data_IF_406403091745
#
_entry.id   IF_406403091745
#
_cell.length_a   1.000
_cell.length_b   1.000
_cell.length_c   1.000
_cell.angle_alpha   90.00
_cell.angle_beta   90.00
_cell.angle_gamma   90.00
#
_symmetry.space_group_name_H-M   'P 1'
#
loop_
_entity.id
_entity.type
_entity.pdbx_description
1 polymer ?
#
# COMPACT_ATOMS: atom_id res chain seq x y z
N UNK A 1 -20.28 -5.83 -8.41
CA UNK A 1 -19.39 -6.51 -8.73
C UNK A 1 -18.43 -6.00 -10.15
N UNK A 2 -18.96 -6.20 -10.77
CA UNK A 2 -18.06 -6.12 -12.11
C UNK A 2 -17.11 -5.72 -12.24
N UNK A 3 -17.46 -3.90 -11.80
CA UNK A 3 -16.19 -3.05 -11.43
C UNK A 3 -15.04 -3.45 -11.07
N UNK A 4 -15.67 -4.31 -9.58
CA UNK A 4 -13.94 -4.17 -9.18
C UNK A 4 -13.53 -5.07 -9.22
N UNK A 5 -13.89 -6.47 -10.27
CA UNK A 5 -13.36 -7.29 -11.40
C UNK A 5 -12.43 -6.84 -12.11
N UNK A 6 -12.79 -5.64 -13.07
CA UNK A 6 -12.24 -5.00 -13.89
C UNK A 6 -10.84 -3.97 -13.27
N UNK A 7 -11.13 -3.56 -12.43
CA UNK A 7 -10.07 -2.63 -11.40
C UNK A 7 -9.13 -3.73 -10.78
N UNK A 8 -9.16 -4.46 -10.73
CA UNK A 8 -8.25 -5.71 -9.81
C UNK A 8 -7.94 -6.15 -11.41
N UNK A 9 -8.44 -6.97 -12.68
CA UNK A 9 -7.81 -6.75 -13.63
C UNK A 9 -6.38 -6.40 -14.30
N UNK A 10 -7.21 -4.87 -14.10
CA UNK A 10 -6.43 -3.52 -14.21
C UNK A 10 -4.78 -3.69 -13.93
N UNK A 11 -4.48 -4.26 -12.87
CA UNK A 11 -3.78 -4.18 -11.77
C UNK A 11 -2.75 -5.42 -12.25
N UNK A 12 -3.87 -6.49 -11.75
CA UNK A 12 -3.07 -7.91 -11.68
C UNK A 12 -3.19 -8.74 -12.75
N UNK A 13 -3.75 -8.18 -13.73
CA UNK A 13 -4.21 -9.21 -15.35
C UNK A 13 -4.82 -9.78 -15.33
N UNK A 14 -5.64 -10.85 -16.45
CA UNK A 14 -6.70 -11.48 -16.47
C UNK A 14 -6.26 -13.07 -16.37
N UNK A 15 -4.80 -13.06 -15.90
CA UNK A 15 -4.67 -14.91 -16.02
C UNK A 15 -5.83 -15.45 -14.93
N UNK A 16 -6.08 -16.95 -14.80
CA UNK A 16 -6.76 -17.84 -14.17
C UNK A 16 -6.83 -17.58 -12.48
N UNK A 17 -5.00 -17.57 -12.75
CA UNK A 17 -4.36 -17.18 -10.95
C UNK A 17 -4.73 -15.96 -10.53
N UNK A 18 -4.97 -15.05 -11.39
CA UNK A 18 -5.09 -13.68 -10.80
C UNK A 18 -6.60 -12.98 -10.57
N UNK A 19 -7.39 -14.10 -11.57
CA UNK A 19 -8.95 -13.86 -11.31
C UNK A 19 -9.41 -14.96 -9.81
N UNK A 20 -8.53 -15.99 -9.73
CA UNK A 20 -8.83 -16.43 -8.55
C UNK A 20 -8.42 -15.54 -7.16
N UNK A 21 -7.10 -15.29 -7.35
CA UNK A 21 -6.71 -13.33 -6.01
C UNK A 21 -8.23 -12.76 -6.17
N UNK A 22 -8.58 -12.08 -6.96
CA UNK A 22 -9.25 -11.13 -6.95
C UNK A 22 -11.05 -11.79 -6.26
N UNK A 23 -11.27 -13.14 -6.63
CA UNK A 23 -12.35 -13.82 -6.23
C UNK A 23 -11.85 -13.62 -4.61
N UNK A 24 -11.18 -14.03 -4.17
CA UNK A 24 -10.80 -14.63 -2.78
C UNK A 24 -10.79 -13.19 -2.20
N UNK A 25 -10.24 -11.79 -2.73
CA UNK A 25 -10.07 -10.64 -2.11
C UNK A 25 -11.72 -9.90 -2.15
N UNK A 26 -12.61 -10.10 -2.86
CA UNK A 26 -13.71 -9.97 -3.08
C UNK A 26 -14.28 -10.39 -1.71
N UNK A 27 -13.96 -12.03 -1.46
CA UNK A 27 -14.72 -12.47 -0.76
C UNK A 27 -14.49 -12.31 0.98
N UNK A 28 -13.23 -11.56 1.13
CA UNK A 28 -12.93 -11.17 2.25
C UNK A 28 -13.30 -9.64 2.59
N UNK A 29 -13.01 -9.09 1.89
CA UNK A 29 -13.92 -7.66 1.73
C UNK A 29 -15.56 -7.75 2.03
N UNK A 30 -16.15 -9.38 1.61
CA UNK A 30 -17.60 -9.06 2.04
C UNK A 30 -17.67 -9.80 3.58
N UNK A 31 -17.15 -10.07 3.76
CA UNK A 31 -17.03 -11.17 4.96
C UNK A 31 -18.19 -10.28 5.91
N UNK A 32 -19.33 -11.31 7.07
CA UNK A 32 -20.58 -10.68 7.22
C UNK A 32 -20.09 -9.53 8.28
N UNK A 33 -18.90 -9.70 9.09
CA UNK A 33 -18.62 -9.00 10.37
C UNK A 33 -18.08 -7.96 10.37
N UNK A 34 -17.43 -7.34 8.97
CA UNK A 34 -17.44 -6.11 8.57
C UNK A 34 -19.05 -4.95 8.91
N UNK A 35 -18.48 -3.94 9.08
CA UNK A 35 -19.60 -2.75 8.92
C UNK A 35 -19.17 -1.58 8.44
N UNK A 36 -17.69 -1.17 8.51
CA UNK A 36 -17.06 -0.47 7.84
C UNK A 36 -16.07 -1.07 6.60
N UNK A 37 -14.99 -2.02 7.25
CA UNK A 37 -14.18 -2.29 6.13
C UNK A 37 -14.61 -3.07 5.35
N UNK A 38 -15.43 -2.48 4.04
CA UNK A 38 -15.80 -3.53 3.66
C UNK A 38 -15.62 -3.47 2.32
N UNK A 39 -16.30 -4.11 0.91
CA UNK A 39 -16.49 -3.42 -0.43
C UNK A 39 -16.48 -1.72 -1.01
N UNK A 40 -17.13 -1.59 0.31
CA UNK A 40 -17.45 0.19 0.05
C UNK A 40 -16.60 0.83 0.47
N UNK A 41 -15.96 0.70 1.12
CA UNK A 41 -14.37 1.37 1.24
C UNK A 41 -13.59 1.03 0.36
N UNK A 42 -12.83 -0.46 0.27
CA UNK A 42 -12.18 -0.10 -0.99
C UNK A 42 -12.52 0.01 -2.10
N UNK A 43 -13.97 0.50 -2.68
CA UNK A 43 -14.25 1.18 -3.72
C UNK A 43 -13.76 2.72 -3.32
N UNK A 44 -14.38 3.32 -2.42
CA UNK A 44 -13.79 4.67 -1.96
C UNK A 44 -12.14 4.65 -2.15
N UNK A 45 -11.37 4.09 -1.65
CA UNK A 45 -9.36 4.25 -1.32
C UNK A 45 -9.38 4.29 -2.95
N UNK A 46 -9.85 3.29 -3.31
CA UNK A 46 -9.15 2.94 -4.87
C UNK A 46 -9.79 4.40 -6.03
N UNK A 47 -11.10 4.59 -5.57
CA UNK A 47 -11.19 6.32 -6.32
C UNK A 47 -10.56 7.84 -5.63
N UNK A 48 -10.31 7.25 -4.39
CA UNK A 48 -9.48 8.35 -3.76
C UNK A 48 -7.94 8.58 -4.09
N UNK A 49 -7.17 7.01 -5.53
CA UNK A 49 -6.04 6.97 -5.48
C UNK A 49 -5.96 7.65 -6.64
N UNK A 50 -7.11 7.34 -7.53
CA UNK A 50 -6.96 8.10 -9.29
C UNK A 50 -6.82 9.66 -9.05
N UNK A 51 -7.38 10.63 -8.52
CA UNK A 51 -6.50 11.74 -8.29
C UNK A 51 -5.36 12.17 -8.18
N UNK A 52 -4.80 11.40 -6.90
CA UNK A 52 -3.20 10.85 -6.70
C UNK A 52 -2.42 10.85 -7.81
N UNK A 53 -2.60 9.72 -8.17
CA UNK A 53 -1.70 8.63 -9.67
C UNK A 53 -0.69 9.33 -9.92
N UNK A 54 -0.46 10.79 -10.00
CA UNK A 54 0.27 11.30 -10.53
C UNK A 54 1.49 11.87 -9.70
N UNK A 55 1.20 11.39 -7.95
CA UNK A 55 2.28 11.43 -7.07
C UNK A 55 3.12 10.29 -6.68
N UNK A 56 2.06 9.15 -7.22
CA UNK A 56 2.64 8.02 -6.71
C UNK A 56 3.71 7.75 -7.52
N UNK A 57 4.93 7.26 -6.85
CA UNK A 57 6.40 6.42 -7.58
C UNK A 57 6.02 5.22 -8.71
N UNK A 58 5.02 4.28 -7.90
CA UNK A 58 4.46 3.05 -8.61
C UNK A 58 3.57 2.91 -8.50
N UNK A 59 2.34 3.69 -8.84
CA UNK A 59 0.93 3.72 -8.98
C UNK A 59 -0.05 2.23 -8.75
N UNK A 60 1.41 1.26 -9.99
CA UNK A 60 0.12 0.09 -9.55
C UNK A 60 0.53 -0.69 -8.43
N UNK A 61 1.69 -0.16 -7.84
CA UNK A 61 1.62 -0.74 -6.29
C UNK A 61 0.94 -0.15 -5.22
N UNK A 62 0.42 1.29 -5.54
CA UNK A 62 -0.06 1.38 -4.83
C UNK A 62 -2.15 1.07 -4.65
N UNK A 63 -2.28 0.86 -6.12
CA UNK A 63 -3.42 0.16 -6.28
C UNK A 63 -3.32 -1.45 -5.97
N UNK A 64 -2.17 -2.30 -5.71
CA UNK A 64 -2.24 -3.46 -5.24
C UNK A 64 -2.25 -3.25 -3.76
N UNK A 65 -2.04 -2.68 -3.02
CA UNK A 65 -1.64 -2.66 -1.98
C UNK A 65 -3.28 -2.08 -1.02
N UNK A 66 -3.87 -1.07 -1.64
CA UNK A 66 -5.38 -0.35 -1.68
C UNK A 66 -5.66 -1.97 -1.90
N UNK A 67 -5.91 -2.87 -2.52
CA UNK A 67 -6.36 -4.29 -2.42
C UNK A 67 -6.40 -4.96 -1.08
N UNK A 68 -5.34 -4.92 -0.56
CA UNK A 68 -4.63 -5.99 0.34
C UNK A 68 -4.76 -5.75 2.22
N UNK A 69 -4.38 -4.20 1.88
CA UNK A 69 -4.36 -3.22 3.52
C UNK A 69 -4.77 -3.31 4.92
N UNK A 70 -6.74 -3.83 4.04
CA UNK A 70 -7.59 -4.57 5.25
C UNK A 70 -8.16 -6.21 4.75
N UNK A 71 -7.52 -6.39 3.91
CA UNK A 71 -8.19 -7.89 3.59
C UNK A 71 -7.90 -9.00 4.74
N UNK A 72 -6.74 -8.86 5.45
CA UNK A 72 -7.11 -9.60 7.02
C UNK A 72 -7.91 -8.29 7.61
N UNK A 73 -8.98 -9.01 8.42
CA UNK A 73 -9.73 -7.92 10.04
C UNK A 73 -9.87 -8.49 10.94
N UNK A 74 -9.41 -8.65 11.79
CA UNK A 74 -9.93 -8.97 13.09
C UNK A 74 -10.17 -8.09 14.04
N UNK A 75 -9.75 -6.56 13.66
CA UNK A 75 -9.87 -5.64 14.56
C UNK A 75 -9.19 -5.64 15.62
N UNK A 76 -7.70 -6.07 14.91
CA UNK A 76 -6.73 -5.89 15.81
C UNK A 76 -5.46 -5.01 15.32
N UNK A 77 -5.31 -4.13 15.43
CA UNK A 77 -4.54 -3.01 15.10
C UNK A 77 -2.85 -3.25 15.01
N UNK A 78 -2.66 -2.92 14.27
CA UNK A 78 -0.75 -3.91 13.62
C UNK A 78 -0.70 -5.19 13.14
N UNK A 79 -1.86 -6.53 13.96
CA UNK A 79 -1.86 -7.42 13.98
C UNK A 79 -2.33 -7.47 12.18
N UNK A 80 -3.25 -7.36 11.89
CA UNK A 80 -4.27 -7.29 10.89
C UNK A 80 -3.19 -6.69 9.82
N UNK A 81 -2.67 -5.67 9.94
CA UNK A 81 -1.86 -5.15 8.66
C UNK A 81 -0.71 -6.14 8.29
N UNK A 82 0.44 -6.14 9.35
CA UNK A 82 1.27 -7.68 8.91
C UNK A 82 0.18 -8.57 8.37
N UNK A 83 -0.89 -9.40 8.63
CA UNK A 83 -0.82 -10.16 8.01
C UNK A 83 -1.64 -9.88 6.99
N UNK A 84 -2.56 -8.82 6.35
CA UNK A 84 -2.46 -8.49 5.26
C UNK A 84 -1.39 -8.14 3.88
N UNK A 85 -0.24 -7.83 4.72
CA UNK A 85 1.26 -7.88 4.18
C UNK A 85 1.51 -9.08 3.80
N UNK A 86 1.69 -10.00 4.75
CA UNK A 86 2.05 -11.39 4.40
C UNK A 86 0.88 -11.86 3.41
N UNK A 87 -0.03 -11.99 3.26
CA UNK A 87 -1.06 -12.64 2.12
C UNK A 87 -0.94 -11.82 0.64
N UNK A 88 -0.85 -10.37 0.68
CA UNK A 88 -0.52 -9.60 -0.34
C UNK A 88 1.14 -10.54 -0.89
N UNK A 89 2.14 -10.42 -0.13
CA UNK A 89 3.90 -11.27 -0.79
C UNK A 89 3.11 -12.58 -1.37
N UNK A 90 2.60 -13.52 -0.27
CA UNK A 90 1.88 -14.94 -0.84
C UNK A 90 1.69 -14.80 -2.22
N UNK A 91 0.53 -14.46 -2.34
CA UNK A 91 -1.09 -14.12 -3.59
C UNK A 91 -0.20 -13.65 -4.69
N UNK A 92 0.70 -12.30 -4.64
CA UNK A 92 1.07 -11.60 -5.57
C UNK A 92 2.38 -12.54 -6.03
N UNK A 93 3.17 -12.92 -5.53
CA UNK A 93 4.17 -13.98 -5.62
C UNK A 93 3.82 -15.29 -6.83
N UNK A 94 2.89 -15.73 -7.04
CA UNK A 94 1.90 -16.21 -7.80
C UNK A 94 1.21 -16.09 -8.90
N UNK A 95 1.55 -14.67 -9.10
CA UNK A 95 1.40 -14.27 -10.59
C UNK A 95 2.66 -13.70 -11.20
N UNK A 96 3.86 -14.00 -10.40
CA UNK A 96 5.12 -13.72 -10.74
C UNK A 96 5.69 -15.00 -12.16
N UNK A 97 5.57 -14.87 -13.26
CA UNK A 97 6.35 -15.46 -14.54
C UNK A 97 7.62 -16.51 -13.88
N UNK A 98 7.87 -17.36 -14.02
CA UNK A 98 9.01 -18.18 -13.46
C UNK A 98 10.01 -18.01 -14.89
N UNK A 99 10.93 -17.45 -14.04
CA UNK A 99 12.15 -16.72 -15.23
C UNK A 99 12.28 -18.08 -16.52
N UNK A 100 12.16 -17.47 -17.80
CA UNK A 100 12.27 -17.82 -18.63
C UNK A 100 13.49 -19.00 -18.65
N UNK A 101 13.58 -20.42 -18.99
CA UNK A 101 14.48 -21.45 -18.95
C UNK A 101 15.71 -20.33 -19.61
N UNK A 102 16.51 -20.34 -19.03
CA UNK A 102 18.37 -20.26 -19.89
C UNK A 102 18.22 -21.35 -21.25
N UNK A 103 18.39 -20.90 -22.21
CA UNK A 103 18.75 -21.51 -23.84
C UNK A 103 19.97 -22.20 -23.48
N UNK A 104 20.81 -22.28 -22.04
CA UNK A 104 21.85 -22.51 -22.59
C UNK A 104 22.41 -23.93 -22.22
N UNK A 105 21.59 -24.94 -22.15
CA UNK A 105 21.82 -26.61 -22.09
C UNK A 105 20.41 -27.10 -22.59
N UNK A 106 20.85 -27.38 -24.10
CA UNK A 106 20.74 -28.33 -25.02
C UNK A 106 21.98 -28.50 -25.92
N UNK A 107 22.69 -29.48 -25.36
CA UNK A 107 23.47 -30.56 -26.25
C UNK A 107 24.80 -30.69 -26.51
N UNK A 108 25.74 -30.87 -25.68
CA UNK A 108 27.10 -30.71 -26.34
C UNK A 108 27.07 -32.36 -25.74
N UNK A 109 27.53 -33.22 -27.17
CA UNK A 109 27.82 -34.82 -26.78
C UNK A 109 29.68 -34.50 -26.58
N UNK A 110 29.66 -35.62 -25.60
CA UNK A 110 30.73 -36.10 -25.19
C UNK A 110 31.94 -36.27 -25.88
N UNK A 111 32.86 -35.83 -25.24
CA UNK A 111 34.47 -35.78 -26.09
C UNK A 111 35.07 -35.44 -24.76
N UNK A 112 36.27 -36.58 -24.50
CA UNK A 112 37.22 -36.52 -23.44
C UNK A 112 38.24 -35.11 -23.94
N UNK A 113 38.96 -34.59 -22.79
CA UNK A 113 39.72 -33.91 -22.72
C UNK A 113 41.51 -34.71 -23.04
N UNK A 114 42.56 -34.23 -23.22
CA UNK A 114 42.85 -33.40 -21.93
C UNK A 114 44.42 -32.73 -22.23
N UNK A 115 45.46 -32.60 -21.39
CA UNK A 115 45.11 -31.27 -20.59
C UNK A 115 46.43 -30.05 -21.19
N UNK A 116 46.81 -28.82 -20.68
CA UNK A 116 48.01 -28.31 -20.54
C UNK A 116 48.21 -27.30 -19.43
N UNK A 117 49.29 -26.89 -18.96
CA UNK A 117 49.30 -26.11 -17.24
C UNK A 117 49.72 -24.99 -17.31
N UNK A 118 49.94 -24.10 -16.32
CA UNK A 118 50.61 -23.33 -15.77
C UNK A 118 50.69 -22.03 -16.52
N UNK A 119 50.91 -21.56 -15.31
CA UNK A 119 51.83 -20.20 -14.43
C UNK A 119 51.92 -18.56 -14.53
N UNK A 120 51.26 -18.06 -14.03
CA UNK A 120 51.95 -17.05 -13.75
C UNK A 120 51.27 -15.42 -14.20
N UNK A 121 51.76 -14.07 -13.12
CA UNK A 121 52.29 -13.99 -12.29
C UNK A 121 51.93 -12.13 -11.83
N UNK A 122 52.25 -11.60 -10.41
CA UNK A 122 52.09 -10.43 -9.88
C UNK A 122 51.07 -8.98 -9.82
N UNK A 123 50.60 -8.51 -8.93
CA UNK A 123 50.75 -7.39 -8.30
C UNK A 123 50.41 -6.18 -8.77
N UNK A 124 49.72 -5.31 -8.84
CA UNK A 124 49.43 -4.11 -7.64
C UNK A 124 49.45 -2.51 -8.69
N UNK A 125 49.01 -1.76 -7.63
CA UNK A 125 48.05 -0.85 -7.83
C UNK A 125 48.28 0.26 -8.13
N UNK A 126 46.93 1.40 -8.21
CA UNK A 126 46.94 2.46 -9.14
C UNK A 126 45.57 3.55 -8.50
N UNK A 127 45.97 4.72 -7.40
CA UNK A 127 46.05 5.82 -7.38
C UNK A 127 44.44 6.52 -7.21
N UNK A 128 43.60 6.62 -6.20
CA UNK A 128 42.75 8.04 -5.60
C UNK A 128 43.55 8.74 -5.60
N UNK A 129 42.11 9.72 -5.99
CA UNK A 129 42.90 11.10 -5.94
C UNK A 129 41.47 12.17 -6.02
N UNK A 130 41.23 13.39 -5.33
CA UNK A 130 40.07 13.62 -4.69
C UNK A 130 38.78 14.09 -5.66
N UNK A 131 37.42 13.99 -5.08
CA UNK A 131 36.52 14.52 -5.36
C UNK A 131 36.54 16.15 -5.24
N UNK A 132 36.02 16.72 -5.99
CA UNK A 132 35.89 17.98 -5.34
C UNK A 132 34.54 18.42 -6.97
N UNK A 133 33.31 19.41 -6.40
CA UNK A 133 32.21 19.81 -7.10
C UNK A 133 31.06 18.86 -6.20
N UNK A 134 30.01 20.01 -5.72
CA UNK A 134 29.05 19.77 -5.46
C UNK A 134 27.88 20.08 -6.55
N UNK A 135 26.99 18.89 -6.35
CA UNK A 135 26.28 19.05 -7.35
C UNK A 135 24.98 18.55 -6.92
N UNK A 136 23.93 19.33 -7.05
CA UNK A 136 22.79 19.10 -6.43
C UNK A 136 22.05 18.14 -7.43
N UNK A 137 21.94 16.42 -6.81
CA UNK A 137 21.30 15.92 -7.70
C UNK A 137 19.78 16.21 -7.57
N UNK A 138 18.88 17.02 -8.47
CA UNK A 138 17.81 17.16 -9.01
C UNK A 138 17.53 15.37 -8.63
N UNK A 139 15.92 15.69 -7.91
CA UNK A 139 15.35 14.52 -7.88
C UNK A 139 14.75 14.26 -9.31
N UNK A 140 15.34 13.31 -9.96
CA UNK A 140 15.13 12.46 -11.36
C UNK A 140 13.37 12.19 -11.11
N UNK A 141 12.85 12.41 -11.95
CA UNK A 141 11.31 12.32 -12.19
C UNK A 141 11.72 11.05 -12.23
N UNK A 142 10.65 10.07 -11.35
CA UNK A 142 10.45 8.68 -11.21
C UNK A 142 9.27 8.71 -12.32
N UNK A 143 10.06 7.80 -13.60
CA UNK A 143 9.14 7.19 -14.75
C UNK A 143 7.94 7.01 -13.89
N UNK A 144 6.77 6.75 -13.56
CA UNK A 144 6.07 5.75 -13.18
C UNK A 144 6.30 4.36 -13.84
N UNK A 145 5.99 3.87 -12.94
CA UNK A 145 6.74 2.22 -13.09
C UNK A 145 5.10 1.23 -13.59
N UNK A 146 5.18 1.62 -15.23
CA UNK A 146 4.46 0.48 -16.03
C UNK A 146 5.22 -0.67 -16.26
N UNK A 147 5.79 -1.38 -15.21
CA UNK A 147 6.30 -2.53 -15.60
C UNK A 147 5.90 -3.68 -15.05
N UNK A 148 6.27 -5.10 -15.42
CA UNK A 148 5.72 -6.19 -15.17
C UNK A 148 5.18 -6.10 -13.53
N UNK A 149 4.71 -7.16 -12.62
CA UNK A 149 4.79 -7.40 -11.33
C UNK A 149 5.93 -8.12 -10.98
N UNK A 150 6.74 -7.59 -10.56
CA UNK A 150 8.09 -8.59 -10.07
C UNK A 150 8.74 -8.52 -8.36
N UNK A 151 9.36 -9.80 -8.08
CA UNK A 151 9.74 -9.63 -6.44
C UNK A 151 9.79 -8.08 -5.84
N UNK A 152 10.30 -7.06 -6.39
CA UNK A 152 10.32 -5.81 -5.73
C UNK A 152 9.23 -5.12 -5.59
N UNK A 153 7.91 -5.31 -6.79
CA UNK A 153 6.67 -4.52 -6.90
C UNK A 153 6.25 -5.45 -5.84
N UNK A 154 6.11 -6.73 -5.73
CA UNK A 154 5.59 -7.53 -4.30
C UNK A 154 6.03 -6.95 -2.86
N UNK A 155 7.33 -6.73 -2.77
CA UNK A 155 7.96 -6.37 -1.46
C UNK A 155 7.42 -5.39 -1.54
N UNK A 156 7.36 -4.26 -2.24
CA UNK A 156 6.86 -2.58 -1.92
C UNK A 156 5.52 -2.68 -1.68
N UNK A 157 4.03 -3.98 -2.66
CA UNK A 157 2.95 -3.52 -1.54
C UNK A 157 3.35 -4.02 -0.28
N UNK A 158 3.60 -4.93 -0.09
CA UNK A 158 3.67 -5.95 1.45
C UNK A 158 4.64 -4.28 2.51
N UNK A 159 4.89 -4.04 2.05
CA UNK A 159 5.96 -2.57 3.04
C UNK A 159 4.54 -1.20 3.10
N UNK A 160 4.27 -1.52 1.73
CA UNK A 160 3.21 -0.21 1.80
C UNK A 160 1.33 -0.51 2.60
N UNK A 161 1.00 -2.09 2.65
CA UNK A 161 0.48 -2.64 3.24
C UNK A 161 0.40 -2.38 4.69
N UNK A 162 1.80 -2.82 5.38
CA UNK A 162 2.20 -2.30 6.91
C UNK A 162 2.20 -0.73 7.13
N UNK A 163 2.38 -0.05 6.64
CA UNK A 163 2.22 1.21 6.49
C UNK A 163 1.25 1.98 6.89
N UNK A 164 -0.04 1.48 6.77
CA UNK A 164 -1.52 1.57 7.21
C UNK A 164 -1.81 1.09 8.45
N UNK A 165 -0.88 0.63 9.24
CA UNK A 165 -1.06 0.74 10.56
C UNK A 165 -0.86 1.58 11.50
N UNK A 166 -0.23 3.17 11.07
CA UNK A 166 -0.12 4.33 11.78
C UNK A 166 -0.16 5.03 10.49
N UNK A 167 -0.77 4.87 9.36
CA UNK A 167 -1.05 5.75 8.67
C UNK A 167 0.26 7.04 8.66
N UNK A 168 1.44 6.83 8.43
CA UNK A 168 2.84 7.71 8.87
C UNK A 168 3.97 7.36 7.70
N UNK A 169 3.73 8.27 6.76
CA UNK A 169 4.62 7.92 5.97
C UNK A 169 5.71 8.90 5.76
N UNK A 170 7.13 8.47 5.57
CA UNK A 170 7.96 9.36 5.77
C UNK A 170 8.33 10.34 4.59
N UNK A 171 8.29 11.55 4.71
CA UNK A 171 8.53 12.65 3.81
C UNK A 171 8.96 12.39 2.52
N UNK A 172 8.04 12.49 1.36
CA UNK A 172 8.83 12.15 0.44
C UNK A 172 8.93 10.40 -0.25
N UNK A 173 8.16 9.36 0.64
CA UNK A 173 7.06 8.26 0.53
C UNK A 173 6.52 8.15 -0.35
N UNK A 174 6.65 8.54 -1.65
CA UNK A 174 5.77 9.00 -2.79
C UNK A 174 4.35 8.05 -2.45
N UNK A 175 4.84 6.91 -2.55
CA UNK A 175 3.94 5.65 -2.97
C UNK A 175 2.92 5.40 -1.13
N UNK A 176 3.81 5.52 -0.28
CA UNK A 176 2.76 5.58 1.06
C UNK A 176 1.78 7.02 1.51
N UNK A 177 2.47 7.88 0.89
CA UNK A 177 1.81 9.40 0.89
C UNK A 177 0.87 9.33 0.30
N UNK A 178 0.38 8.75 -0.87
CA UNK A 178 -0.92 8.44 -1.54
C UNK A 178 -1.83 7.27 -1.34
N UNK A 179 -1.23 6.30 -0.53
CA UNK A 179 -2.11 5.20 -0.09
C UNK A 179 -2.84 5.29 1.56
N UNK A 180 -1.82 6.54 2.29
CA UNK A 180 -2.43 6.76 3.35
C UNK A 180 -3.25 7.77 3.09
N UNK A 181 -2.74 9.21 2.42
CA UNK A 181 -4.03 10.02 1.93
C UNK A 181 -5.59 9.17 1.58
N UNK A 182 -5.49 8.25 0.59
CA UNK A 182 -6.66 7.50 -0.04
C UNK A 182 -7.36 6.82 0.81
N UNK A 183 -6.70 6.35 1.68
CA UNK A 183 -7.61 5.24 2.47
C UNK A 183 -7.97 6.50 3.99
N UNK A 184 -7.68 7.53 4.11
CA UNK A 184 -8.18 8.51 5.02
C UNK A 184 -8.61 9.73 4.10
N UNK A 185 -9.55 9.77 2.86
CA UNK A 185 -9.92 10.44 2.57
C UNK A 185 -11.17 10.44 2.54
N UNK A 186 -11.66 9.13 3.95
CA UNK A 186 -13.08 9.37 4.06
C UNK A 186 -13.25 10.45 5.42
N UNK A 187 -12.63 10.47 6.15
CA UNK A 187 -12.39 11.84 6.78
C UNK A 187 -13.26 12.99 6.26
N UNK A 188 -13.09 13.22 5.14
CA UNK A 188 -13.34 14.57 4.57
C UNK A 188 -15.04 14.32 3.41
N UNK A 189 -15.37 12.94 3.48
CA UNK A 189 -16.49 12.67 2.99
C UNK A 189 -17.72 13.10 3.58
N UNK A 190 -18.56 13.58 2.56
CA UNK A 190 -20.06 14.01 2.87
C UNK A 190 -20.86 12.95 3.52
N UNK A 191 -20.44 11.96 3.75
CA UNK A 191 -21.27 11.09 4.60
C UNK A 191 -20.24 10.69 5.81
N UNK A 192 -19.60 11.09 6.60
CA UNK A 192 -18.51 11.30 7.59
C UNK A 192 -19.81 10.38 8.95
N UNK A 193 -20.51 10.91 8.80
CA UNK A 193 -21.57 10.45 10.21
C UNK A 193 -21.67 9.03 10.34
N UNK A 194 -21.61 8.45 8.84
CA UNK A 194 -22.27 6.94 8.35
C UNK A 194 -21.02 6.34 8.99
N UNK A 195 -20.25 7.27 8.35
CA UNK A 195 -18.75 6.15 8.44
C UNK A 195 -18.70 6.26 9.91
N UNK A 196 -18.73 7.25 11.19
CA UNK A 196 -18.24 7.39 11.85
C UNK A 196 -19.69 5.59 13.31
N UNK A 197 -20.71 5.87 12.40
CA UNK A 197 -21.62 5.11 12.97
C UNK A 197 -21.31 3.72 12.81
N UNK A 198 -20.65 3.36 11.17
CA UNK A 198 -20.17 2.17 10.95
C UNK A 198 -18.84 1.72 11.99
N UNK A 199 -17.99 2.41 12.15
CA UNK A 199 -16.89 2.40 12.95
C UNK A 199 -17.30 2.30 14.26
N UNK A 200 -18.43 2.86 15.00
CA UNK A 200 -18.91 2.42 16.58
C UNK A 200 -19.56 0.91 16.38
N UNK A 201 -20.21 0.48 15.32
CA UNK A 201 -21.04 -1.12 15.01
C UNK A 201 -19.71 -2.06 14.92
N UNK A 202 -18.51 -1.76 14.67
CA UNK A 202 -17.60 -2.67 14.83
C UNK A 202 -17.09 -3.25 15.92
N UNK A 203 -16.89 -1.85 16.51
CA UNK A 203 -16.53 -1.94 17.75
C UNK A 203 -17.39 -1.44 19.07
N UNK A 204 -18.85 -2.65 18.50
CA UNK A 204 -20.01 -2.44 19.13
C UNK A 204 -19.34 -3.47 20.65
N UNK A 205 -18.51 -4.58 20.79
CA UNK A 205 -18.09 -5.14 21.65
C UNK A 205 -17.26 -4.46 22.99
N UNK A 206 -16.47 -3.46 22.21
CA UNK A 206 -15.88 -2.36 23.46
C UNK A 206 -17.23 -1.60 24.35
N UNK A 207 -17.31 -1.50 25.43
CA UNK A 207 -18.24 -0.58 26.66
C UNK A 207 -18.43 1.17 25.64
N UNK A 208 -19.10 1.73 25.69
CA UNK A 208 -19.37 2.82 25.72
C UNK A 208 -18.61 3.91 25.65
N UNK A 209 -18.36 4.29 26.87
CA UNK A 209 -16.91 4.75 27.78
C UNK A 209 -15.62 4.81 27.43
N UNK A 210 -15.45 3.10 27.37
CA UNK A 210 -13.87 2.82 26.50
C UNK A 210 -13.89 3.68 25.18
N UNK A 211 -14.60 2.94 24.18
CA UNK A 211 -14.92 3.58 22.74
C UNK A 211 -15.08 4.88 22.86
N UNK A 212 -15.55 5.78 23.82
CA UNK A 212 -15.62 7.16 23.05
C UNK A 212 -14.15 8.02 23.97
N UNK A 213 -13.75 7.07 24.55
CA UNK A 213 -12.20 8.08 25.40
C UNK A 213 -10.99 7.18 24.32
N UNK A 214 -11.42 6.10 24.04
CA UNK A 214 -10.59 5.66 22.58
C UNK A 214 -10.29 6.27 21.29
N UNK A 215 -12.05 6.95 20.43
CA UNK A 215 -12.28 7.12 19.75
C UNK A 215 -11.61 9.00 19.51
N UNK A 216 -12.02 9.86 21.01
CA UNK A 216 -11.45 10.76 20.76
C UNK A 216 -9.96 10.96 20.95
N UNK A 217 -9.22 9.96 22.00
CA UNK A 217 -7.46 10.04 21.27
C UNK A 217 -7.30 9.87 19.94
N UNK A 218 -7.41 8.97 19.36
CA UNK A 218 -7.80 9.11 17.67
C UNK A 218 -8.06 9.97 16.90
N UNK A 219 -8.88 10.98 17.40
CA UNK A 219 -9.84 11.92 16.84
C UNK A 219 -8.69 13.38 17.07
N UNK A 220 -7.76 13.17 17.87
CA UNK A 220 -7.09 14.04 18.75
C UNK A 220 -5.27 13.86 18.01
N UNK A 221 -5.20 13.01 18.47
CA UNK A 221 -3.94 12.75 17.28
C UNK A 221 -3.97 12.94 16.27
N UNK A 222 -5.03 12.77 15.30
CA UNK A 222 -5.05 13.08 13.75
C UNK A 222 -5.08 15.12 13.75
N UNK A 223 -5.99 15.18 14.58
CA UNK A 223 -5.94 16.71 14.47
C UNK A 223 -4.87 17.49 15.00
N UNK A 224 -3.82 16.68 16.02
CA UNK A 224 -2.83 17.47 16.67
C UNK A 224 -1.90 17.54 15.30
N UNK A 225 -1.66 17.09 14.10
CA UNK A 225 -1.16 16.85 12.86
C UNK A 225 -0.74 17.91 12.37
N UNK A 226 0.16 18.47 12.01
CA UNK A 226 0.77 19.78 10.82
C UNK A 226 -0.63 19.47 9.91
N UNK A 227 -0.73 18.56 9.44
CA UNK A 227 -1.27 18.03 7.94
C UNK A 227 -1.83 16.70 8.11
N UNK A 228 -3.14 16.97 7.99
CA UNK A 228 -3.81 14.91 8.01
C UNK A 228 -3.31 14.42 6.53
N UNK A 229 -3.22 14.76 5.54
CA UNK A 229 -2.85 14.89 4.27
C UNK A 229 -1.56 14.87 3.61
N UNK A 230 -0.54 14.25 3.33
CA UNK A 230 0.51 14.34 2.78
C UNK A 230 0.76 14.97 1.21
N UNK A 231 -0.06 14.77 0.82
CA UNK A 231 -0.38 14.99 -1.03
C UNK A 231 -0.41 16.39 -1.09
N UNK A 232 0.31 17.44 -1.61
CA UNK A 232 -0.77 18.46 -1.85
C UNK A 232 -2.31 18.67 -2.52
N UNK A 233 -2.32 17.83 -4.03
CA UNK A 233 -3.76 17.55 -4.10
C UNK A 233 -4.47 16.94 -3.05
N UNK A 234 -4.61 16.18 -2.47
CA UNK A 234 -5.18 15.79 -0.93
C UNK A 234 -5.35 16.73 0.14
N UNK A 235 -4.30 17.54 0.32
CA UNK A 235 -4.48 18.35 0.83
C UNK A 235 -5.32 19.90 0.31
N UNK A 236 -5.35 20.51 -0.61
CA UNK A 236 -6.56 21.28 -1.43
C UNK A 236 -7.57 20.67 -1.00
N UNK A 237 -8.01 19.05 -1.15
CA UNK A 237 -8.83 18.75 -2.16
C UNK A 237 -10.10 18.50 -0.30
N UNK A 238 -9.39 17.73 0.39
CA UNK A 238 -9.86 16.96 1.57
C UNK A 238 -9.58 17.52 2.80
N UNK A 239 -8.24 18.45 3.43
CA UNK A 239 -7.74 18.60 4.35
C UNK A 239 -8.86 19.55 5.31
N UNK A 240 -9.75 21.01 4.71
CA UNK A 240 -10.19 21.47 4.91
C UNK A 240 -12.01 21.01 6.06
N UNK A 241 -11.93 19.99 4.73
CA UNK A 241 -13.30 18.79 5.24
C UNK A 241 -13.17 17.99 6.62
N UNK A 242 -12.23 17.11 5.99
CA UNK A 242 -11.42 16.18 7.24
C UNK A 242 -11.66 17.12 8.65
N UNK A 243 -10.99 18.02 8.70
CA UNK A 243 -10.98 18.67 10.09
C UNK A 243 -11.91 18.98 10.66
N UNK A 244 -13.30 20.16 10.06
CA UNK A 244 -14.74 20.12 10.58
C UNK A 244 -15.00 19.12 10.68
N UNK A 245 -15.22 17.68 10.41
CA UNK A 245 -15.66 16.63 10.41
C UNK A 245 -15.10 15.67 11.57
N UNK A 246 -13.91 15.74 11.70
CA UNK A 246 -13.06 15.20 12.85
C UNK A 246 -13.96 16.22 14.18
N UNK A 247 -13.42 17.64 13.97
CA UNK A 247 -14.19 18.72 15.23
C UNK A 247 -15.25 18.34 15.66
N UNK A 248 -16.30 18.06 14.92
CA UNK A 248 -17.86 17.62 15.17
C UNK A 248 -18.00 16.46 15.76
N UNK A 249 -17.17 15.29 15.35
CA UNK A 249 -17.74 14.22 16.20
C UNK A 249 -16.67 14.10 17.36
N UNK A 250 -16.22 14.96 17.71
CA UNK A 250 -14.69 14.92 19.15
C UNK A 250 -15.50 15.51 19.62
N UNK A 251 -16.62 16.75 19.40
CA UNK A 251 -17.77 17.34 20.40
C UNK A 251 -18.43 16.48 21.00
N UNK A 252 -19.14 15.78 20.05
CA UNK A 252 -19.75 14.92 20.20
C UNK A 252 -19.76 14.00 21.29
N UNK A 253 -18.11 13.18 21.16
CA UNK A 253 -17.78 12.52 22.26
C UNK A 253 -17.20 12.87 23.76
N UNK A 254 -17.05 13.86 23.26
CA UNK A 254 -16.99 14.52 24.67
C UNK A 254 -18.48 15.27 25.21
N UNK A 255 -19.57 15.60 24.94
CA UNK A 255 -20.62 16.74 25.49
C UNK A 255 -21.39 15.88 26.08
N UNK A 256 -20.88 14.09 25.74
CA UNK A 256 -21.79 12.87 26.64
C UNK A 256 -23.15 12.68 26.04
N UNK A 257 -23.19 12.35 24.42
CA UNK A 257 -24.15 12.27 23.95
C UNK A 257 -25.52 11.31 23.91
#
# INVERSE_FOLDING_TARGET
>A
MNDLVAQWAAVAGESAAARAIGAELIARWSEPHRRYHTLGHLRAVLAAIEPLAGHAADPVAVRLAAWFHDAVYDGRPGWDEERSAQLAASRLARLIAPPAPSLTDQGRPDGSAPPVSSAGEVRSPGVARPADGGSRRSPGGARPATGPLDGRRVAEVARLVRLTAGHDPAPGDRDGEVLCDADLAVLAGPGYDAYARAVRQEYRHVPDDAFRAGRARVLDGLLALPSLYRTPPARERWEAAARRNLRAELAELRDGG
#
